data_IF_644393736225
#
_entry.id   IF_644393736225
#
_cell.length_a   1.000
_cell.length_b   1.000
_cell.length_c   1.000
_cell.angle_alpha   90.00
_cell.angle_beta   90.00
_cell.angle_gamma   90.00
#
_symmetry.space_group_name_H-M   'P 1'
#
loop_
_entity.id
_entity.type
_entity.pdbx_description
1 polymer ?
#
# COMPACT_ATOMS: atom_id res chain seq x y z
N UNK A 1 17.03 5.81 0.67
CA UNK A 1 18.51 6.73 1.07
C UNK A 1 19.56 6.24 0.42
N UNK A 2 19.85 4.58 0.52
CA UNK A 2 20.87 4.30 -0.33
C UNK A 2 21.27 4.86 -1.81
N UNK A 3 20.28 5.34 -2.42
CA UNK A 3 21.47 6.03 -3.39
C UNK A 3 21.90 7.50 -3.67
N UNK A 4 21.58 8.22 -2.35
CA UNK A 4 22.47 9.42 -1.85
C UNK A 4 23.27 9.16 -1.03
N UNK A 5 23.65 8.08 -0.41
CA UNK A 5 24.58 7.53 0.34
C UNK A 5 25.75 7.12 -0.59
N UNK A 6 25.51 6.62 -1.87
CA UNK A 6 26.24 6.24 -2.76
C UNK A 6 27.46 6.66 -3.63
N UNK A 7 27.61 8.23 -3.29
CA UNK A 7 28.94 9.09 -3.65
C UNK A 7 28.10 10.37 -4.44
N UNK A 8 29.28 10.90 -5.12
CA UNK A 8 28.72 11.84 -5.89
C UNK A 8 27.60 11.75 -7.13
N UNK A 9 27.06 12.67 -7.27
CA UNK A 9 26.15 12.56 -8.88
C UNK A 9 24.72 11.47 -8.30
N UNK A 10 24.33 11.04 -7.08
CA UNK A 10 23.42 10.17 -6.74
C UNK A 10 22.64 10.90 -6.45
N UNK A 11 21.07 11.20 -7.07
CA UNK A 11 20.02 12.49 -6.41
C UNK A 11 19.11 11.65 -6.69
N UNK A 12 18.12 11.43 -5.82
CA UNK A 12 16.66 10.93 -5.60
C UNK A 12 15.89 12.08 -5.54
N UNK A 13 14.42 12.23 -6.35
CA UNK A 13 13.03 12.54 -6.79
C UNK A 13 11.95 11.82 -6.57
N UNK A 14 11.38 12.36 -5.15
CA UNK A 14 10.43 11.60 -4.55
C UNK A 14 9.23 12.61 -4.64
N UNK A 15 7.74 12.18 -5.27
CA UNK A 15 6.97 13.03 -5.37
C UNK A 15 5.92 12.01 -5.04
N UNK A 16 5.34 12.59 -3.31
CA UNK A 16 4.51 12.32 -2.60
C UNK A 16 4.43 11.04 -1.98
N UNK A 17 5.42 9.85 -1.91
CA UNK A 17 5.67 8.59 -1.83
C UNK A 17 6.06 8.42 0.15
N UNK A 18 4.81 7.42 0.52
CA UNK A 18 5.00 7.32 2.21
C UNK A 18 6.30 7.04 2.80
N UNK A 19 6.36 8.43 3.77
CA UNK A 19 7.94 8.34 3.67
C UNK A 19 8.96 9.17 3.85
N UNK A 20 8.54 10.04 2.59
CA UNK A 20 9.74 10.85 1.99
C UNK A 20 9.84 12.06 3.01
N UNK A 21 8.76 12.18 3.78
CA UNK A 21 8.79 13.63 4.15
C UNK A 21 9.63 13.83 5.34
N UNK A 22 10.25 12.83 5.86
CA UNK A 22 10.87 12.46 7.24
C UNK A 22 12.46 12.38 6.82
N UNK A 23 13.02 12.84 7.64
CA UNK A 23 15.04 12.25 7.80
C UNK A 23 14.98 11.03 7.96
N UNK A 24 15.52 10.28 7.26
CA UNK A 24 16.09 8.77 7.26
C UNK A 24 17.36 8.48 7.41
N UNK A 25 17.66 8.09 9.21
CA UNK A 25 19.43 8.36 9.70
C UNK A 25 20.27 9.82 8.76
N UNK A 26 19.22 10.63 9.57
CA UNK A 26 20.09 12.15 9.13
C UNK A 26 19.70 12.50 7.56
N UNK A 27 19.09 11.97 6.67
CA UNK A 27 19.39 12.63 5.19
C UNK A 27 17.82 12.39 4.49
N UNK A 28 17.55 13.25 3.92
CA UNK A 28 16.34 13.31 3.31
C UNK A 28 16.97 13.05 1.30
N UNK A 29 15.83 12.52 0.30
CA UNK A 29 16.02 12.61 -0.73
C UNK A 29 16.05 14.37 -1.41
N UNK A 30 17.04 14.64 -2.51
CA UNK A 30 17.33 15.69 -3.00
C UNK A 30 16.35 16.65 -3.26
N UNK A 31 15.51 15.77 -3.95
CA UNK A 31 13.60 16.23 -4.09
C UNK A 31 12.78 16.16 -3.27
N UNK A 32 11.78 16.82 -3.00
CA UNK A 32 10.58 15.96 -2.53
C UNK A 32 9.72 16.77 -2.56
N UNK A 33 8.31 16.36 -3.16
CA UNK A 33 6.98 16.79 -3.07
C UNK A 33 6.33 16.36 -2.49
N UNK A 34 5.86 17.10 -1.10
CA UNK A 34 4.63 17.20 0.25
C UNK A 34 3.72 16.52 -0.26
N UNK A 35 2.88 15.74 0.16
CA UNK A 35 1.65 14.75 -0.05
C UNK A 35 0.78 16.31 -0.33
N UNK A 36 0.34 16.52 -1.48
CA UNK A 36 -0.38 17.21 -2.02
C UNK A 36 -1.42 16.82 -3.11
N UNK A 37 -2.56 16.07 -2.31
CA UNK A 37 -3.72 15.46 -3.33
C UNK A 37 -4.34 16.27 -4.34
N UNK A 38 -4.63 17.60 -4.32
CA UNK A 38 -4.88 18.39 -5.14
C UNK A 38 -3.97 18.77 -6.38
N UNK A 39 -2.84 18.19 -6.29
CA UNK A 39 -1.40 18.38 -7.68
C UNK A 39 -2.66 17.86 -8.42
N UNK A 40 -2.41 18.84 -9.51
CA UNK A 40 -2.55 17.73 -11.14
C UNK A 40 -1.53 16.97 -11.09
N UNK A 41 -1.96 15.76 -11.61
CA UNK A 41 -1.20 14.89 -12.01
C UNK A 41 -0.18 14.79 -13.44
N UNK A 42 -0.59 15.75 -14.39
CA UNK A 42 0.46 16.15 -15.49
C UNK A 42 1.48 17.43 -14.90
N UNK A 43 1.29 17.92 -14.05
CA UNK A 43 2.09 19.07 -13.59
C UNK A 43 3.44 18.10 -12.35
N UNK A 44 2.61 16.97 -11.87
CA UNK A 44 3.53 15.62 -10.96
C UNK A 44 4.34 15.87 -12.15
N UNK A 45 4.07 14.90 -13.16
CA UNK A 45 4.83 14.22 -14.06
C UNK A 45 5.75 15.70 -14.63
N UNK A 46 5.51 16.55 -15.07
CA UNK A 46 5.95 18.25 -15.43
C UNK A 46 7.40 18.34 -14.60
N UNK A 47 6.65 18.28 -13.23
CA UNK A 47 7.79 18.23 -12.13
C UNK A 47 9.04 17.29 -11.69
N UNK A 48 8.72 16.26 -11.99
CA UNK A 48 9.36 15.01 -11.89
C UNK A 48 10.58 15.21 -13.50
N UNK A 49 9.88 15.28 -14.34
CA UNK A 49 10.85 15.60 -15.71
C UNK A 49 12.12 16.53 -15.58
N UNK A 50 11.80 18.32 -14.56
CA UNK A 50 12.33 18.73 -14.11
C UNK A 50 13.58 18.16 -13.37
N UNK A 51 12.94 17.57 -12.15
CA UNK A 51 13.88 17.19 -11.12
C UNK A 51 15.28 16.04 -12.28
N UNK A 52 14.78 15.41 -13.69
CA UNK A 52 15.39 14.47 -13.71
C UNK A 52 16.40 15.16 -14.70
N UNK A 53 16.08 16.04 -15.81
CA UNK A 53 17.16 16.90 -16.58
C UNK A 53 17.74 18.04 -15.80
N UNK A 54 17.54 17.85 -14.55
CA UNK A 54 18.07 19.24 -14.04
C UNK A 54 20.09 19.14 -13.83
N UNK A 55 20.58 20.35 -14.18
CA UNK A 55 21.88 20.26 -15.10
C UNK A 55 22.80 19.94 -13.83
N UNK A 56 22.87 20.08 -13.07
CA UNK A 56 23.77 20.21 -11.22
C UNK A 56 23.73 18.91 -10.73
N UNK A 57 22.08 18.61 -10.41
CA UNK A 57 21.97 17.65 -9.19
C UNK A 57 21.02 16.69 -10.04
N UNK A 58 20.95 15.97 -11.28
CA UNK A 58 19.95 15.35 -12.05
C UNK A 58 19.11 14.08 -10.99
N UNK A 59 18.01 14.31 -11.21
CA UNK A 59 17.78 12.78 -10.08
C UNK A 59 17.92 11.46 -11.25
N UNK A 60 18.16 10.57 -10.46
CA UNK A 60 18.63 9.38 -11.35
C UNK A 60 17.46 7.94 -10.41
N UNK A 61 16.80 8.39 -9.34
CA UNK A 61 15.88 7.80 -8.48
C UNK A 61 14.69 8.38 -8.82
N UNK A 62 13.55 8.05 -9.13
CA UNK A 62 12.33 8.70 -8.98
C UNK A 62 11.22 8.05 -8.31
N UNK A 63 10.98 8.29 -7.07
CA UNK A 63 9.25 7.56 -7.13
C UNK A 63 8.11 8.63 -7.16
N UNK A 64 7.11 7.87 -7.63
CA UNK A 64 5.76 9.22 -7.55
C UNK A 64 4.75 8.00 -7.50
N UNK A 65 3.94 8.79 -6.59
CA UNK A 65 2.29 7.90 -6.52
C UNK A 65 1.33 8.86 -6.67
N UNK A 66 0.39 8.23 -7.57
CA UNK A 66 -0.92 8.57 -7.94
C UNK A 66 -1.78 7.65 -7.06
N UNK A 67 -3.02 8.71 -6.40
CA UNK A 67 -4.34 8.07 -5.58
C UNK A 67 -5.52 7.33 -6.11
N UNK A 68 -5.27 7.40 -7.79
CA UNK A 68 -6.53 5.86 -8.00
C UNK A 68 -5.57 5.18 -8.27
N UNK A 69 -6.77 3.82 -8.80
CA UNK A 69 -7.97 3.84 -8.41
C UNK A 69 -8.31 3.55 -7.37
N UNK A 70 -7.68 3.34 -6.18
CA UNK A 70 -7.62 3.30 -4.70
C UNK A 70 -8.88 4.39 -3.86
N UNK A 71 -8.63 5.62 -4.22
CA UNK A 71 -9.42 6.52 -3.20
C UNK A 71 -10.73 6.57 -3.95
N UNK A 72 -11.05 5.77 -5.45
CA UNK A 72 -12.65 6.14 -5.75
C UNK A 72 -13.33 4.86 -5.21
N UNK A 73 -12.58 3.40 -5.40
CA UNK A 73 -12.83 2.22 -4.70
C UNK A 73 -13.24 2.10 -3.64
N UNK A 74 -12.59 2.73 -2.64
CA UNK A 74 -13.05 3.15 -1.34
C UNK A 74 -14.20 3.51 -1.00
N UNK A 75 -14.81 4.66 -1.92
CA UNK A 75 -16.10 5.32 -1.53
C UNK A 75 -17.21 4.76 -2.66
N UNK A 76 -16.30 3.27 -3.66
CA UNK A 76 -17.75 3.37 -4.17
C UNK A 76 -18.15 2.12 -4.34
N UNK A 77 -16.93 0.99 -4.18
CA UNK A 77 -16.70 -0.20 -4.57
C UNK A 77 -15.95 -0.28 -6.27
N UNK A 78 -15.50 -2.00 -6.26
CA UNK A 78 -14.65 -2.22 -6.67
C UNK A 78 -15.64 -2.40 -8.56
N UNK A 79 -17.15 -2.14 -8.22
CA UNK A 79 -18.16 -2.53 -9.35
C UNK A 79 -18.50 -0.95 -10.04
N UNK A 80 -18.10 -0.34 -9.46
CA UNK A 80 -18.84 1.42 -9.47
C UNK A 80 -18.38 1.28 -11.33
N UNK A 81 -19.35 2.45 -11.58
CA UNK A 81 -18.83 2.56 -13.19
C UNK A 81 -17.93 4.08 -12.97
N UNK A 82 -17.85 4.58 -11.63
CA UNK A 82 -16.37 6.09 -11.73
C UNK A 82 -15.32 5.42 -11.60
N UNK A 83 -14.96 4.03 -11.23
CA UNK A 83 -14.05 3.23 -11.40
C UNK A 83 -13.36 3.46 -12.81
N UNK A 84 -13.98 2.76 -13.64
CA UNK A 84 -13.83 3.14 -15.70
C UNK A 84 -13.12 4.30 -15.63
N UNK A 85 -13.86 5.07 -15.27
CA UNK A 85 -13.55 6.42 -15.38
C UNK A 85 -11.75 7.00 -14.47
N UNK A 86 -11.68 6.52 -14.02
CA UNK A 86 -10.44 6.55 -12.57
C UNK A 86 -9.51 6.45 -13.88
N UNK A 87 -9.74 4.84 -13.60
CA UNK A 87 -8.50 3.92 -14.58
C UNK A 87 -8.28 4.52 -15.91
N UNK A 88 -9.19 4.64 -16.82
CA UNK A 88 -8.96 5.79 -17.71
C UNK A 88 -8.21 7.01 -17.71
N UNK A 89 -8.26 7.29 -16.48
CA UNK A 89 -7.55 8.66 -16.43
C UNK A 89 -5.93 8.05 -15.08
N UNK A 90 -5.80 7.34 -15.09
CA UNK A 90 -4.77 6.60 -14.42
C UNK A 90 -3.79 6.46 -16.04
N UNK A 91 -4.10 5.15 -17.16
CA UNK A 91 -4.11 4.97 -18.02
C UNK A 91 -3.55 6.67 -18.99
N UNK A 92 -4.41 7.59 -19.05
CA UNK A 92 -4.13 8.92 -19.68
C UNK A 92 -2.79 9.65 -18.77
N UNK A 93 -2.61 9.21 -17.72
CA UNK A 93 -1.51 9.60 -17.39
C UNK A 93 -0.44 9.10 -17.81
N UNK A 94 -0.10 7.88 -17.70
CA UNK A 94 0.72 7.44 -17.97
C UNK A 94 1.16 7.41 -19.13
N UNK A 95 -0.07 7.45 -20.18
CA UNK A 95 0.34 8.07 -21.30
C UNK A 95 0.96 9.19 -21.56
N UNK A 96 0.45 10.37 -20.98
CA UNK A 96 1.45 11.68 -20.99
C UNK A 96 2.67 11.34 -20.39
N UNK A 97 2.91 10.71 -19.22
CA UNK A 97 4.54 10.25 -18.69
C UNK A 97 5.21 9.88 -19.90
N UNK A 98 4.87 8.59 -21.08
CA UNK A 98 5.46 8.39 -21.93
C UNK A 98 5.93 9.30 -23.02
N UNK A 99 4.99 10.42 -23.13
CA UNK A 99 5.06 11.00 -24.07
C UNK A 99 6.42 12.26 -23.89
N UNK A 100 6.53 12.79 -22.46
CA UNK A 100 7.17 13.23 -21.64
C UNK A 100 8.73 12.69 -21.86
N UNK A 101 8.67 11.06 -21.50
CA UNK A 101 9.85 10.18 -21.63
C UNK A 101 10.44 10.84 -23.31
N UNK A 102 9.23 10.64 -24.35
CA UNK A 102 9.85 10.59 -25.56
C UNK A 102 10.38 11.89 -26.06
N UNK A 103 9.38 12.88 -25.62
CA UNK A 103 9.83 14.11 -25.90
C UNK A 103 11.13 14.77 -25.70
N UNK A 104 11.87 14.31 -24.49
CA UNK A 104 12.81 14.78 -23.91
C UNK A 104 13.89 13.53 -24.58
N UNK A 105 13.85 12.30 -24.77
CA UNK A 105 14.95 11.88 -26.03
C UNK A 105 15.63 10.86 -25.10
N UNK A 106 14.35 10.29 -23.59
CA UNK A 106 14.73 9.04 -22.46
C UNK A 106 14.41 7.71 -23.02
N UNK A 107 13.96 7.63 -24.19
CA UNK A 107 13.34 6.53 -24.03
C UNK A 107 14.22 5.50 -23.52
N UNK A 108 15.36 5.22 -24.21
CA UNK A 108 16.97 4.26 -24.36
C UNK A 108 17.92 4.21 -23.12
N UNK A 109 17.68 5.45 -22.31
CA UNK A 109 18.04 6.18 -20.81
C UNK A 109 17.23 5.50 -19.62
N UNK A 110 15.86 5.41 -19.74
CA UNK A 110 15.08 5.35 -18.63
C UNK A 110 14.60 3.95 -18.43
N UNK A 111 14.90 3.35 -17.12
CA UNK A 111 14.12 2.63 -16.58
C UNK A 111 12.86 2.73 -15.71
N UNK A 112 11.64 2.46 -16.46
CA UNK A 112 10.11 2.53 -15.46
C UNK A 112 9.95 1.74 -14.75
N UNK A 113 9.17 1.46 -14.09
CA UNK A 113 8.51 0.49 -13.33
C UNK A 113 6.86 1.48 -12.99
N UNK A 114 6.30 0.16 -13.29
CA UNK A 114 4.97 0.97 -12.65
C UNK A 114 4.63 -0.19 -12.20
N UNK A 115 3.98 0.03 -10.47
CA UNK A 115 3.35 -0.64 -9.50
C UNK A 115 2.09 -0.43 -8.86
N UNK A 116 1.55 -1.42 -7.85
CA UNK A 116 0.65 -0.73 -7.02
C UNK A 116 0.79 -1.26 -6.19
N UNK A 117 0.83 -0.96 -4.84
CA UNK A 117 0.56 -1.17 -3.27
C UNK A 117 -0.11 -2.18 -2.90
N UNK A 118 -1.60 -2.68 -3.31
CA UNK A 118 -2.07 -3.48 -2.98
C UNK A 118 -3.14 -3.65 -4.47
N UNK A 119 -4.18 -4.74 -4.35
CA UNK A 119 -5.03 -5.09 -5.11
C UNK A 119 -6.68 -4.46 -4.26
N UNK A 120 -7.85 -4.92 -4.50
CA UNK A 120 -9.06 -4.09 -3.36
C UNK A 120 -10.20 -4.96 -3.53
N UNK A 121 -10.76 -5.19 -2.31
CA UNK A 121 -12.30 -5.90 -2.27
C UNK A 121 -13.13 -5.35 -2.01
N UNK A 122 -14.66 -5.52 -2.32
CA UNK A 122 -16.10 -5.13 -1.67
C UNK A 122 -16.49 -5.22 -0.74
N UNK A 123 -16.92 -4.18 0.37
CA UNK A 123 -17.92 -4.60 1.66
C UNK A 123 -19.61 -4.06 0.89
N UNK A 124 -20.55 -4.53 1.47
CA UNK A 124 -22.12 -3.79 1.47
C UNK A 124 -22.17 -4.23 2.76
N UNK A 125 -22.77 -3.19 3.56
CA UNK A 125 -23.93 -2.65 4.59
C UNK A 125 -24.07 -4.14 5.56
N UNK A 126 -24.44 -5.22 4.77
CA UNK A 126 -24.59 -6.51 5.56
C UNK A 126 -23.51 -7.33 6.01
N UNK A 127 -22.87 -6.75 5.73
CA UNK A 127 -21.15 -7.66 5.87
C UNK A 127 -20.14 -6.81 6.72
N UNK A 128 -20.62 -6.21 7.15
CA UNK A 128 -19.94 -4.53 8.39
C UNK A 128 -20.22 -5.65 9.59
N UNK A 129 -19.18 -5.74 10.35
CA UNK A 129 -18.48 -6.08 11.79
C UNK A 129 -18.85 -5.01 12.36
N UNK A 130 -19.64 -5.15 13.54
CA UNK A 130 -19.68 -3.52 14.41
C UNK A 130 -18.77 -4.46 16.07
N UNK A 131 -17.84 -3.88 16.06
CA UNK A 131 -16.53 -4.64 16.90
C UNK A 131 -17.18 -4.08 18.72
N UNK A 132 -18.21 -3.20 18.95
CA UNK A 132 -18.83 -2.85 19.84
C UNK A 132 -20.17 -3.63 20.24
N UNK A 133 -20.53 -3.99 19.07
CA UNK A 133 -21.86 -4.88 19.14
C UNK A 133 -21.57 -6.52 20.01
N UNK A 134 -20.24 -6.82 19.64
CA UNK A 134 -19.43 -8.22 20.16
C UNK A 134 -18.67 -8.03 21.59
N UNK A 135 -18.17 -6.86 21.89
CA UNK A 135 -17.46 -6.86 22.87
C UNK A 135 -17.64 -5.40 23.88
N UNK A 136 -17.62 -4.83 24.58
CA UNK A 136 -17.63 -3.67 25.34
C UNK A 136 -16.72 -2.56 25.06
N UNK A 137 -16.83 -1.71 24.42
CA UNK A 137 -15.86 -0.51 24.06
C UNK A 137 -14.82 -0.22 25.47
N UNK A 138 -15.39 -0.35 26.29
CA UNK A 138 -14.71 0.24 27.66
C UNK A 138 -13.80 -1.09 27.95
N UNK A 139 -13.80 -1.81 27.26
CA UNK A 139 -12.75 -2.72 27.99
C UNK A 139 -10.99 -2.67 27.14
N UNK A 140 -11.10 -2.19 25.91
CA UNK A 140 -10.04 -2.08 24.93
C UNK A 140 -10.18 -0.66 24.07
N UNK A 141 -8.99 -0.31 23.69
CA UNK A 141 -8.70 0.63 22.27
C UNK A 141 -8.02 -0.26 21.06
N UNK A 142 -8.22 0.38 20.07
CA UNK A 142 -8.43 -0.32 18.85
C UNK A 142 -8.55 0.80 17.87
N UNK A 143 -7.25 0.13 16.80
CA UNK A 143 -7.25 1.50 15.16
C UNK A 143 -8.25 -0.40 13.95
N UNK A 144 -8.50 0.23 13.78
CA UNK A 144 -9.42 -0.27 12.66
C UNK A 144 -8.90 -0.05 11.46
N UNK A 145 -8.88 -0.88 10.49
CA UNK A 145 -8.20 0.02 9.01
C UNK A 145 -9.63 -0.56 7.84
N UNK A 146 -10.65 -1.47 8.46
CA UNK A 146 -11.60 -2.16 7.76
C UNK A 146 -11.23 -3.62 7.60
N UNK A 147 -10.28 -4.30 7.04
CA UNK A 147 -10.91 -5.95 7.03
C UNK A 147 -9.64 -6.42 8.10
N UNK A 148 -8.57 -5.36 8.43
CA UNK A 148 -7.71 -5.99 10.13
C UNK A 148 -7.85 -4.70 10.88
N UNK A 149 -7.97 -5.09 11.94
CA UNK A 149 -7.49 -4.09 13.19
C UNK A 149 -6.91 -4.56 14.27
N UNK A 150 -6.40 -3.62 15.28
CA UNK A 150 -5.29 -3.87 16.50
C UNK A 150 -6.16 -3.62 17.65
N UNK A 151 -6.46 -4.59 18.39
CA UNK A 151 -7.16 -4.62 19.36
C UNK A 151 -6.35 -4.50 20.94
N UNK A 152 -6.08 -3.13 21.66
CA UNK A 152 -5.14 -3.43 22.93
C UNK A 152 -5.94 -3.50 23.74
N UNK A 153 -6.48 -4.46 24.27
CA UNK A 153 -7.03 -4.64 25.70
C UNK A 153 -6.23 -3.65 26.90
N UNK A 154 -7.41 -3.55 27.57
CA UNK A 154 -7.30 -3.21 28.45
C UNK A 154 -6.36 -4.20 30.15
N UNK A 155 -5.59 -3.37 30.78
CA UNK A 155 -5.05 -4.39 32.18
C UNK A 155 -5.53 -5.45 32.52
N UNK A 156 -5.53 -6.33 32.47
CA UNK A 156 -6.43 -7.83 33.10
C UNK A 156 -7.69 -8.09 32.19
N UNK A 157 -7.81 -7.77 30.75
CA UNK A 157 -8.22 -7.97 30.33
C UNK A 157 -8.56 -8.86 28.59
N UNK A 158 -7.29 -8.83 28.14
CA UNK A 158 -6.12 -9.91 27.58
C UNK A 158 -7.20 -11.19 27.26
N UNK A 159 -6.77 -12.07 28.04
CA UNK A 159 -7.74 -13.57 27.67
C UNK A 159 -9.21 -13.29 27.96
N UNK A 160 -10.01 -12.78 28.74
CA UNK A 160 -11.44 -12.24 28.76
C UNK A 160 -11.68 -12.00 26.89
N UNK A 161 -11.10 -11.11 26.57
CA UNK A 161 -11.68 -10.26 24.93
C UNK A 161 -10.67 -11.71 23.88
N UNK A 162 -9.75 -12.11 24.04
CA UNK A 162 -9.30 -13.15 23.39
C UNK A 162 -10.35 -14.07 23.24
N UNK A 163 -10.48 -14.97 24.25
CA UNK A 163 -11.78 -15.86 24.37
C UNK A 163 -12.83 -15.71 23.80
N UNK A 164 -13.56 -14.22 24.46
CA UNK A 164 -14.79 -13.67 24.23
C UNK A 164 -14.93 -13.64 22.32
N UNK A 165 -13.46 -13.58 21.51
CA UNK A 165 -13.58 -13.10 20.09
C UNK A 165 -13.34 -14.00 19.69
N UNK A 166 -12.55 -14.95 20.04
CA UNK A 166 -12.33 -16.70 19.26
C UNK A 166 -13.93 -17.24 19.23
N UNK A 167 -14.64 -17.50 20.47
CA UNK A 167 -15.68 -17.95 20.37
C UNK A 167 -16.89 -16.95 19.27
N UNK A 168 -16.82 -16.37 19.29
CA UNK A 168 -17.61 -15.21 18.59
C UNK A 168 -17.35 -15.57 16.69
N UNK A 169 -15.82 -15.36 16.69
CA UNK A 169 -15.55 -15.56 15.40
C UNK A 169 -15.53 -17.44 14.84
N UNK A 170 -15.42 -17.87 15.48
CA UNK A 170 -15.93 -19.40 15.38
C UNK A 170 -17.49 -19.58 15.15
N UNK A 171 -18.49 -19.04 15.41
CA UNK A 171 -19.79 -18.79 15.03
C UNK A 171 -20.13 -18.50 14.03
N UNK A 172 -19.74 -17.54 14.00
CA UNK A 172 -20.22 -16.38 12.71
C UNK A 172 -19.45 -16.66 11.56
N UNK A 173 -17.86 -17.59 12.06
CA UNK A 173 -17.24 -17.54 10.41
C UNK A 173 -16.67 -16.16 9.71
N UNK A 174 -17.05 -15.02 10.02
CA UNK A 174 -16.86 -14.36 9.15
C UNK A 174 -15.71 -13.47 9.61
N UNK A 175 -14.57 -13.90 10.45
CA UNK A 175 -13.67 -12.90 10.74
C UNK A 175 -12.87 -14.28 11.70
N UNK A 176 -11.18 -13.84 12.11
CA UNK A 176 -10.56 -14.51 12.85
C UNK A 176 -9.81 -13.75 13.87
N UNK A 177 -9.54 -14.07 14.89
CA UNK A 177 -8.47 -13.51 16.04
C UNK A 177 -7.28 -13.68 16.14
N UNK A 178 -6.04 -13.19 16.51
CA UNK A 178 -4.77 -14.04 16.52
C UNK A 178 -4.04 -12.83 18.14
N UNK A 179 -3.41 -14.03 18.86
CA UNK A 179 -2.70 -13.55 19.44
C UNK A 179 -1.57 -13.12 18.36
N UNK A 180 -0.17 -12.40 19.03
CA UNK A 180 1.22 -12.19 18.44
C UNK A 180 1.53 -13.79 17.69
N UNK A 181 1.43 -14.90 18.49
CA UNK A 181 2.31 -15.76 18.23
C UNK A 181 1.46 -16.79 17.59
N UNK A 182 0.16 -16.87 17.48
CA UNK A 182 -0.54 -17.02 17.05
C UNK A 182 -0.85 -16.67 15.00
N UNK A 183 -0.02 -15.43 14.95
CA UNK A 183 -0.09 -15.23 13.59
C UNK A 183 0.68 -16.03 12.31
N UNK A 184 0.05 -16.32 10.84
CA UNK A 184 0.64 -16.88 10.31
C UNK A 184 2.43 -16.41 10.18
N UNK A 185 3.57 -17.39 10.08
CA UNK A 185 4.40 -17.35 9.77
C UNK A 185 5.05 -16.49 8.17
N UNK A 186 4.67 -16.64 7.28
CA UNK A 186 4.52 -16.42 6.05
C UNK A 186 4.02 -14.38 5.74
N UNK A 187 3.37 -14.16 7.05
CA UNK A 187 3.02 -12.67 7.25
C UNK A 187 4.26 -11.67 7.68
N UNK A 188 5.24 -12.75 8.18
CA UNK A 188 6.24 -11.87 8.99
C UNK A 188 5.91 -11.17 9.86
N UNK A 189 4.63 -10.60 10.36
CA UNK A 189 4.48 -10.07 11.13
C UNK A 189 4.90 -10.22 13.05
N UNK A 190 5.36 -12.03 13.35
CA UNK A 190 5.67 -11.86 14.77
C UNK A 190 6.63 -11.31 14.92
N UNK A 191 7.74 -10.60 14.50
CA UNK A 191 9.03 -10.12 14.83
C UNK A 191 8.81 -8.75 15.14
N UNK A 192 7.77 -8.08 15.91
CA UNK A 192 7.67 -6.96 16.13
C UNK A 192 6.97 -6.15 17.52
N UNK A 193 7.67 -5.41 18.21
CA UNK A 193 7.10 -5.02 19.88
C UNK A 193 6.27 -4.13 19.28
N UNK A 194 5.47 -3.92 18.56
CA UNK A 194 4.38 -2.89 17.93
C UNK A 194 2.98 -3.73 18.52
N UNK A 195 3.47 -4.87 18.56
CA UNK A 195 2.14 -5.89 18.33
C UNK A 195 2.17 -6.92 20.20
N UNK A 196 3.22 -6.22 21.10
CA UNK A 196 3.01 -6.40 22.38
C UNK A 196 2.08 -5.64 22.77
N UNK A 197 1.09 -7.07 23.40
CA UNK A 197 0.00 -7.27 24.44
C UNK A 197 -1.24 -6.58 23.53
N UNK A 198 -0.89 -6.97 22.36
CA UNK A 198 -1.94 -6.72 21.35
C UNK A 198 -2.61 -7.93 20.43
N UNK A 199 -3.91 -7.97 20.48
CA UNK A 199 -4.62 -9.23 19.16
C UNK A 199 -4.86 -8.55 17.83
N UNK A 200 -4.54 -9.40 17.11
CA UNK A 200 -4.79 -8.64 15.53
C UNK A 200 -5.97 -9.50 15.15
N UNK A 201 -7.02 -9.01 14.58
CA UNK A 201 -8.57 -9.24 13.86
C UNK A 201 -8.17 -8.96 12.62
N UNK A 202 -8.47 -10.26 11.76
CA UNK A 202 -8.91 -10.23 10.52
C UNK A 202 -10.04 -11.13 10.00
N UNK A 203 -10.71 -9.71 9.44
CA UNK A 203 -11.96 -10.14 8.62
C UNK A 203 -12.22 -10.90 7.29
N UNK A 204 -13.07 -11.95 7.14
CA UNK A 204 -12.98 -12.76 5.70
C UNK A 204 -12.88 -12.29 4.73
N UNK A 205 -12.39 -11.81 3.15
CA UNK A 205 -13.04 -11.68 2.39
C UNK A 205 -14.05 -11.22 2.16
N UNK A 206 -15.02 -9.99 1.87
CA UNK A 206 -16.00 -9.86 1.10
C UNK A 206 -16.60 -9.22 2.91
N UNK A 207 -15.75 -9.14 4.16
CA UNK A 207 -16.30 -8.56 4.97
C UNK A 207 -15.30 -7.60 5.54
N UNK A 208 -15.35 -6.74 6.56
CA UNK A 208 -14.68 -5.88 6.95
C UNK A 208 -15.03 -5.33 8.57
N UNK A 209 -14.36 -4.89 9.18
CA UNK A 209 -14.85 -4.32 10.29
C UNK A 209 -15.59 -2.47 10.30
N UNK A 210 -16.72 -2.29 10.86
CA UNK A 210 -17.08 -0.88 11.21
C UNK A 210 -15.81 0.37 11.45
N UNK A 211 -15.62 1.04 10.79
CA UNK A 211 -14.76 2.27 10.64
C UNK A 211 -15.06 3.46 10.36
N UNK A 212 -15.03 5.00 10.60
CA UNK A 212 -15.73 6.09 10.35
C UNK A 212 -15.31 6.30 8.82
N UNK A 213 -14.63 5.85 7.84
CA UNK A 213 -15.24 5.32 6.62
C UNK A 213 -16.66 5.18 6.00
N UNK A 214 -17.04 4.35 6.48
CA UNK A 214 -17.94 3.40 6.26
C UNK A 214 -19.16 3.90 7.42
N UNK A 215 -19.40 4.74 7.85
CA UNK A 215 -20.24 5.93 8.69
C UNK A 215 -20.10 6.97 7.89
N UNK A 216 -18.97 7.38 7.11
CA UNK A 216 -19.44 8.25 6.25
C UNK A 216 -19.95 7.62 4.74
N UNK A 217 -20.02 7.16 4.30
CA UNK A 217 -20.45 6.26 3.22
C UNK A 217 -21.93 6.31 3.36
N UNK A 218 -21.83 5.87 5.09
CA UNK A 218 -23.70 5.07 4.99
C UNK A 218 -24.14 6.42 5.73
N UNK A 219 -23.52 7.08 5.62
CA UNK A 219 -24.69 8.65 5.91
C UNK A 219 -24.58 9.60 4.36
N UNK A 220 -23.65 9.03 3.69
CA UNK A 220 -23.83 9.44 2.01
C UNK A 220 -24.96 8.76 1.22
N UNK A 221 -25.59 7.35 1.52
CA UNK A 221 -26.33 6.50 0.78
C UNK A 221 -27.00 6.05 1.63
N UNK A 222 -28.23 5.15 0.91
CA UNK A 222 -28.95 4.40 1.24
C UNK A 222 -28.37 3.06 1.60
N UNK A 223 -28.76 2.46 2.70
CA UNK A 223 -27.75 1.07 3.32
C UNK A 223 -28.30 0.16 1.98
N UNK A 224 -29.43 -0.36 1.58
CA UNK A 224 -29.31 -0.68 0.47
C UNK A 224 -28.49 -0.56 -1.20
N UNK A 225 -28.00 0.81 -1.28
CA UNK A 225 -27.08 0.99 -1.72
C UNK A 225 -25.55 1.11 -1.34
N UNK A 226 -25.13 0.95 -0.31
CA UNK A 226 -24.18 0.74 0.30
C UNK A 226 -22.75 0.13 -0.29
N UNK A 227 -22.00 0.58 -0.59
CA UNK A 227 -20.61 -0.19 -0.98
C UNK A 227 -19.55 0.67 -0.86
N UNK A 228 -18.44 -0.16 -0.60
CA UNK A 228 -17.10 0.50 -0.32
C UNK A 228 -16.43 -0.48 -0.37
N UNK A 229 -14.87 -0.05 -1.29
CA UNK A 229 -13.86 -0.87 -1.24
C UNK A 229 -13.19 -1.20 -0.20
N UNK A 230 -12.42 -1.76 0.21
CA UNK A 230 -11.22 -2.11 1.27
C UNK A 230 -10.44 -2.94 0.91
N UNK A 231 -9.66 -3.03 1.80
CA UNK A 231 -8.13 -4.15 1.28
C UNK A 231 -7.19 -3.90 2.83
N UNK A 232 -6.34 -4.96 2.89
CA UNK A 232 -5.75 -5.45 4.09
C UNK A 232 -5.79 -6.68 4.23
N UNK A 233 -6.72 -7.46 3.61
CA UNK A 233 -6.89 -8.96 3.99
C UNK A 233 -5.51 -9.80 3.69
N UNK A 234 -5.36 -11.20 3.71
CA UNK A 234 -4.35 -11.65 3.69
C UNK A 234 -3.92 -11.22 2.14
N UNK A 235 -2.67 -11.27 2.39
CA UNK A 235 -1.88 -11.10 0.80
C UNK A 235 -1.40 -12.40 -0.42
N UNK A 236 -2.24 -13.83 0.11
CA UNK A 236 -2.28 -14.87 -0.98
C UNK A 236 -4.21 -14.57 -1.64
N UNK A 237 -4.65 -13.82 -0.92
CA UNK A 237 -6.02 -13.67 -1.80
C UNK A 237 -5.94 -12.90 -2.85
N UNK A 238 -6.13 -13.68 -3.93
CA UNK A 238 -6.27 -13.25 -5.66
C UNK A 238 -7.04 -11.53 -6.00
N UNK A 239 -7.61 -11.25 -4.89
CA UNK A 239 -7.72 -9.54 -4.76
C UNK A 239 -7.04 -8.74 -4.26
N UNK A 240 -6.05 -9.29 -3.41
CA UNK A 240 -4.69 -7.95 -2.44
C UNK A 240 -3.98 -8.17 -3.74
N UNK A 241 -3.94 -9.15 -5.18
CA UNK A 241 -2.46 -9.07 -5.42
C UNK A 241 -2.31 -7.83 -6.39
N UNK A 242 -1.47 -7.32 -6.58
CA UNK A 242 -0.51 -5.74 -7.25
C UNK A 242 -0.31 -5.89 -8.32
N UNK A 243 -0.37 -4.41 -9.06
CA UNK A 243 0.08 -4.71 -10.28
C UNK A 243 1.78 -4.60 -10.61
N UNK A 244 2.67 -4.95 -11.37
CA UNK A 244 3.52 -4.87 -11.89
C UNK A 244 3.93 -5.00 -13.02
N UNK A 245 4.68 -3.71 -13.83
CA UNK A 245 5.11 -3.51 -15.44
C UNK A 245 6.43 -2.89 -14.90
N UNK A 246 7.31 -3.12 -15.87
CA UNK A 246 8.46 -2.81 -16.20
C UNK A 246 9.38 -2.55 -17.70
N UNK A 247 9.78 -1.42 -18.09
CA UNK A 247 10.28 -0.98 -19.16
C UNK A 247 11.56 -0.66 -18.95
N UNK A 248 12.09 -0.65 -20.26
CA UNK A 248 13.66 -0.15 -20.09
C UNK A 248 14.92 -0.78 -20.66
N UNK A 249 16.24 0.03 -20.66
CA UNK A 249 17.44 -0.75 -21.06
C UNK A 249 17.96 -2.16 -19.94
N UNK A 250 17.35 -1.96 -18.86
CA UNK A 250 17.96 -3.37 -18.13
C UNK A 250 16.04 -4.43 -17.76
N UNK A 251 15.63 -4.44 -18.94
CA UNK A 251 14.79 -4.91 -18.61
C UNK A 251 14.23 -5.88 -19.78
N UNK A 252 14.18 -7.27 -19.88
CA UNK A 252 13.71 -8.07 -21.35
C UNK A 252 11.97 -7.44 -21.90
N UNK A 253 12.30 -7.09 -23.09
CA UNK A 253 10.99 -6.65 -23.63
C UNK A 253 10.22 -7.96 -24.00
N UNK A 254 8.74 -8.05 -24.41
CA UNK A 254 7.85 -8.81 -24.20
C UNK A 254 7.82 -10.25 -23.84
N UNK A 255 8.06 -10.44 -22.76
CA UNK A 255 8.14 -10.91 -21.10
C UNK A 255 7.05 -10.64 -20.41
N UNK A 256 6.58 -12.09 -19.75
CA UNK A 256 5.56 -12.32 -18.66
C UNK A 256 6.42 -13.29 -17.58
N UNK A 257 6.58 -12.26 -16.52
CA UNK A 257 7.32 -13.00 -15.05
C UNK A 257 5.99 -13.96 -14.67
N UNK A 258 6.40 -14.60 -13.76
CA UNK A 258 5.54 -15.40 -12.43
C UNK A 258 5.30 -14.31 -11.28
N UNK A 259 4.40 -14.63 -10.92
CA UNK A 259 4.52 -13.70 -9.14
C UNK A 259 5.22 -13.51 -8.74
N UNK A 260 5.89 -12.42 -7.80
CA UNK A 260 6.77 -12.81 -6.86
C UNK A 260 6.27 -11.39 -5.89
N UNK A 261 6.56 -11.44 -4.90
CA UNK A 261 6.16 -10.65 -3.45
C UNK A 261 7.29 -9.11 -3.76
N UNK A 262 6.55 -8.24 -3.37
CA UNK A 262 6.84 -6.93 -3.68
C UNK A 262 8.12 -6.17 -2.55
N UNK A 263 8.61 -6.91 -1.47
CA UNK A 263 9.80 -7.24 -1.35
C UNK A 263 11.17 -7.40 -2.25
N UNK A 264 11.13 -7.92 -3.14
CA UNK A 264 12.13 -8.03 -4.23
C UNK A 264 12.06 -6.70 -5.10
N UNK A 265 11.39 -5.80 -5.02
CA UNK A 265 11.24 -4.35 -5.81
C UNK A 265 12.51 -3.63 -5.03
N UNK A 266 12.97 -3.88 -4.46
CA UNK A 266 14.04 -2.64 -3.54
C UNK A 266 15.04 -3.82 -4.13
N UNK A 267 15.55 -4.75 -3.71
CA UNK A 267 16.69 -5.49 -4.69
C UNK A 267 16.35 -5.29 -6.28
N UNK A 268 15.58 -5.29 -6.85
CA UNK A 268 15.24 -5.01 -8.36
C UNK A 268 16.03 -3.93 -8.74
N UNK A 269 15.58 -2.39 -7.70
CA UNK A 269 15.76 -1.53 -8.61
C UNK A 269 17.36 -1.28 -7.61
N UNK A 270 18.09 -1.45 -6.86
CA UNK A 270 18.95 -1.62 -6.14
C UNK A 270 20.18 -2.08 -7.25
N UNK A 271 20.33 -3.27 -7.96
CA UNK A 271 20.41 -3.55 -8.97
C UNK A 271 20.54 -3.14 -10.61
N UNK A 272 19.59 -2.53 -10.77
CA UNK A 272 19.14 -1.67 -11.80
C UNK A 272 20.02 -0.29 -11.66
N UNK A 273 20.08 0.17 -10.10
CA UNK A 273 20.84 1.16 -10.58
C UNK A 273 22.28 0.86 -9.55
N UNK A 274 22.74 -0.48 -9.75
CA UNK A 274 24.00 -0.36 -9.33
C UNK A 274 24.64 -0.07 -8.07
N UNK A 275 23.19 -0.25 -6.91
CA UNK A 275 24.08 0.31 -5.59
C UNK A 275 23.85 -1.26 -4.94
N UNK A 276 24.77 -1.29 -3.44
CA UNK A 276 24.91 -2.24 -3.18
C UNK A 276 23.77 -2.16 -1.85
N UNK A 277 23.31 -3.63 -1.94
CA UNK A 277 22.37 -3.65 -1.26
C UNK A 277 22.59 -4.00 0.29
N UNK A 278 21.96 -3.52 1.35
CA UNK A 278 22.13 -3.67 2.68
C UNK A 278 21.76 -4.75 3.59
N UNK A 279 22.86 -5.15 4.19
CA UNK A 279 23.31 -6.50 4.68
C UNK A 279 21.79 -7.38 5.15
N UNK A 280 20.83 -6.19 5.91
CA UNK A 280 19.63 -6.23 6.73
C UNK A 280 18.36 -6.86 5.72
N UNK A 281 18.36 -6.96 4.55
CA UNK A 281 17.36 -7.28 3.55
C UNK A 281 16.92 -8.04 2.97
N UNK A 282 17.89 -8.82 3.64
CA UNK A 282 17.43 -10.69 3.09
C UNK A 282 16.28 -10.81 3.84
N UNK A 283 15.19 -11.34 3.33
CA UNK A 283 14.19 -12.28 4.11
C UNK A 283 15.18 -13.45 4.84
N UNK A 284 14.91 -13.72 6.22
CA UNK A 284 15.60 -15.13 7.12
C UNK A 284 15.21 -16.08 6.01
N UNK A 285 14.79 -16.39 5.38
CA UNK A 285 14.43 -17.53 4.68
C UNK A 285 15.31 -17.24 3.11
N UNK A 286 16.04 -16.75 3.06
CA UNK A 286 17.26 -16.25 1.59
C UNK A 286 16.66 -16.33 0.52
N UNK A 287 15.25 -15.90 0.43
CA UNK A 287 14.13 -15.94 -0.70
C UNK A 287 14.90 -14.76 -1.25
N UNK A 288 15.73 -14.35 -2.50
CA UNK A 288 15.77 -13.23 -3.05
C UNK A 288 15.54 -13.73 -4.42
#
# INVERSE_FOLDING_TARGET
MQNEYSGNGRYSGVMMWPGSEFQYQGKTPTYVQIYNNTMPWNSRVDKIMLWIKNSSQPANLVFAYFEEPDKTSHMKGINSPDLKVQISRVDATVKYLLDKIKEENLENKMNLIILSDHGMDSVTNNRTIHLDQLISNKTYESVISGPNGFILPNPGKFEEIYQNLTRISNNLRTFSVYKKDELPVRWHMKNTSRLNGKLYILAKPGYAFWNNLFEYIQNSTRSMTFESGTHGYDNEDPRMRAMFMASGPAFRKNTTGQPFDNVHVYPLIANVLGLKEPASGVRPDRTI
#
